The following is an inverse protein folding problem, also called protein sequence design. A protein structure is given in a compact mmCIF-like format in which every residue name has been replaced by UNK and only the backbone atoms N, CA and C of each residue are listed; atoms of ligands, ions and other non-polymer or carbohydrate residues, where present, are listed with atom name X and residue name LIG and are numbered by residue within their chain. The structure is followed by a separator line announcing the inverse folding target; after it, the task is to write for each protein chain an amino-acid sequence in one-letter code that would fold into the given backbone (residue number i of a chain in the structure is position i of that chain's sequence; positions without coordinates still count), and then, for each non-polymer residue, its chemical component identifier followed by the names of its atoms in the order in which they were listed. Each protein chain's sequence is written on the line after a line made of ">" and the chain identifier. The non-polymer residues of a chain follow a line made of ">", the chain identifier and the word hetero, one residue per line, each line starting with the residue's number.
data_IF_490076496015
#
_entry.id   IF_490076496015
#
_cell.length_a   1.000
_cell.length_b   1.000
_cell.length_c   1.000
_cell.angle_alpha   90.00
_cell.angle_beta   90.00
_cell.angle_gamma   90.00
#
_symmetry.space_group_name_H-M   'P 1'
#
loop_
_entity.id
_entity.type
_entity.pdbx_description
1 polymer ?
#
# COMPACT_ATOMS: atom_id res chain seq x y z
N UNK A 1 4.47 -10.79 16.08
CA UNK A 1 5.12 -11.19 14.82
C UNK A 1 4.09 -12.52 14.78
N UNK A 2 3.39 -12.69 13.62
CA UNK A 2 2.75 -14.00 13.42
C UNK A 2 3.61 -14.70 13.03
N UNK A 3 4.29 -16.13 13.80
CA UNK A 3 5.23 -16.99 12.85
C UNK A 3 5.01 -17.50 11.57
N UNK A 4 3.59 -17.63 10.89
CA UNK A 4 3.32 -17.81 9.47
C UNK A 4 3.83 -16.65 8.75
N UNK A 5 4.36 -15.35 9.24
CA UNK A 5 5.04 -14.11 8.39
C UNK A 5 6.22 -14.64 8.45
N UNK A 6 6.72 -14.43 9.49
CA UNK A 6 8.31 -14.84 9.57
C UNK A 6 8.56 -16.16 8.50
N UNK A 7 8.00 -17.27 8.38
CA UNK A 7 8.10 -18.37 7.97
C UNK A 7 8.20 -18.06 6.26
N UNK A 8 7.48 -16.98 5.80
CA UNK A 8 7.19 -17.22 4.27
C UNK A 8 8.37 -16.26 4.22
N UNK A 9 8.56 -15.59 4.79
CA UNK A 9 10.03 -14.58 4.79
C UNK A 9 11.37 -15.56 4.41
N UNK A 10 11.42 -16.52 4.98
CA UNK A 10 12.21 -17.36 5.31
C UNK A 10 12.19 -18.31 3.76
N UNK A 11 11.45 -18.67 3.31
CA UNK A 11 10.89 -19.62 2.15
C UNK A 11 11.04 -18.83 1.49
N UNK A 12 10.79 -17.53 1.18
CA UNK A 12 11.29 -16.94 0.21
C UNK A 12 12.65 -16.04 0.28
N UNK A 13 13.38 -16.45 0.69
CA UNK A 13 14.85 -15.79 1.27
C UNK A 13 14.48 -14.02 0.77
N UNK A 14 13.57 -13.40 1.85
CA UNK A 14 13.60 -12.01 1.78
C UNK A 14 14.70 -11.59 3.03
N UNK A 15 15.46 -10.91 2.38
CA UNK A 15 16.63 -10.62 3.66
C UNK A 15 15.32 -9.61 4.66
N UNK A 16 16.17 -9.38 5.94
CA UNK A 16 15.42 -8.59 6.65
C UNK A 16 15.66 -7.49 6.37
N UNK A 17 17.12 -7.06 5.48
CA UNK A 17 16.88 -5.24 5.13
C UNK A 17 16.31 -4.80 3.61
N UNK A 18 15.09 -6.17 3.95
CA UNK A 18 14.61 -4.91 2.09
C UNK A 18 13.09 -4.69 2.78
N UNK A 19 13.47 -3.38 3.56
CA UNK A 19 12.73 -3.15 4.69
C UNK A 19 11.10 -2.79 3.91
N UNK A 20 10.96 -2.10 2.98
CA UNK A 20 9.95 -1.24 1.87
C UNK A 20 9.12 -2.79 1.90
N UNK A 21 9.71 -3.80 1.00
CA UNK A 21 8.80 -5.11 0.70
C UNK A 21 8.24 -5.76 1.94
N UNK A 22 9.27 -5.92 2.88
CA UNK A 22 8.31 -6.49 4.29
C UNK A 22 7.42 -5.57 4.48
N UNK A 23 7.38 -4.00 4.86
CA UNK A 23 6.35 -3.31 5.18
C UNK A 23 5.29 -3.31 4.41
N UNK A 24 5.16 -3.46 2.82
CA UNK A 24 4.11 -3.70 1.99
C UNK A 24 3.44 -5.15 1.90
N UNK A 25 4.43 -6.03 2.41
CA UNK A 25 3.84 -7.27 2.97
C UNK A 25 2.93 -7.48 4.24
N UNK A 26 3.63 -6.55 5.14
CA UNK A 26 2.78 -6.58 6.63
C UNK A 26 1.34 -6.26 6.01
N UNK A 27 1.51 -5.05 5.23
CA UNK A 27 0.46 -3.94 5.05
C UNK A 27 -0.43 -5.01 3.79
N UNK A 28 -0.06 -5.62 2.84
CA UNK A 28 -1.10 -6.25 2.41
C UNK A 28 -1.38 -8.01 2.71
N UNK A 29 -0.52 -8.54 3.16
CA UNK A 29 -0.84 -10.24 3.79
C UNK A 29 -1.35 -10.18 4.95
N UNK A 30 -2.11 -9.27 5.64
CA UNK A 30 -2.96 -8.99 7.31
C UNK A 30 -3.40 -10.38 7.55
N UNK A 31 -4.00 -11.46 6.52
CA UNK A 31 -4.66 -12.62 7.62
C UNK A 31 -3.48 -13.59 6.99
N UNK A 32 -3.94 -14.50 7.53
CA UNK A 32 -3.46 -16.01 6.86
C UNK A 32 -3.73 -16.86 5.75
N UNK A 33 -5.35 -16.36 5.11
CA UNK A 33 -5.52 -16.56 4.10
C UNK A 33 -5.15 -15.77 2.94
N UNK A 34 -4.90 -14.46 2.66
CA UNK A 34 -3.52 -13.60 1.85
C UNK A 34 -2.58 -14.20 2.01
N UNK A 35 -2.05 -14.59 3.86
CA UNK A 35 -0.16 -14.92 3.14
C UNK A 35 -0.47 -16.43 2.42
N UNK A 36 -1.27 -17.34 2.64
CA UNK A 36 -1.37 -18.61 1.92
C UNK A 36 -1.98 -18.56 0.40
N UNK A 37 -2.56 -17.55 -0.29
CA UNK A 37 -2.31 -17.17 -1.63
C UNK A 37 -1.53 -16.23 -1.97
N UNK A 38 -0.46 -15.50 -1.26
CA UNK A 38 0.48 -15.30 -1.23
C UNK A 38 1.97 -16.08 -1.84
N UNK A 39 1.68 -17.06 -0.74
CA UNK A 39 2.58 -18.24 -0.74
C UNK A 39 2.34 -19.27 -2.34
N UNK A 40 0.70 -19.26 -2.54
CA UNK A 40 0.42 -19.98 -3.63
C UNK A 40 0.48 -19.53 -5.09
N UNK A 41 0.52 -18.32 -4.81
CA UNK A 41 0.72 -17.54 -6.53
C UNK A 41 2.26 -17.09 -6.58
N UNK A 42 2.94 -17.39 -5.81
CA UNK A 42 4.14 -16.99 -6.03
C UNK A 42 5.17 -18.41 -6.41
N UNK A 43 4.16 -19.94 -6.52
CA UNK A 43 5.00 -20.89 -7.60
C UNK A 43 4.42 -20.60 -9.17
N UNK A 44 4.45 -18.87 -9.12
CA UNK A 44 4.21 -18.85 -10.90
C UNK A 44 4.54 -17.07 -11.45
N UNK A 45 5.68 -16.74 -9.90
CA UNK A 45 5.95 -15.42 -10.27
C UNK A 45 7.41 -15.53 -10.13
N UNK A 46 8.47 -14.53 -10.53
CA UNK A 46 9.71 -14.20 -10.81
C UNK A 46 10.27 -13.91 -8.87
N UNK A 47 9.56 -12.86 -8.62
CA UNK A 47 9.79 -12.22 -7.27
C UNK A 47 8.65 -11.97 -6.62
N UNK A 48 8.69 -11.80 -5.23
CA UNK A 48 8.19 -11.57 -4.28
C UNK A 48 7.71 -9.87 -4.45
N UNK A 49 8.51 -9.34 -4.47
CA UNK A 49 8.46 -7.93 -5.25
C UNK A 49 7.35 -7.75 -6.39
N UNK A 50 7.25 -8.69 -7.54
CA UNK A 50 6.62 -8.52 -8.80
C UNK A 50 5.41 -9.25 -7.57
N UNK A 51 5.09 -9.97 -7.38
CA UNK A 51 3.68 -10.19 -6.58
C UNK A 51 3.28 -9.63 -5.87
N UNK A 52 3.86 -8.86 -5.22
CA UNK A 52 3.31 -8.04 -3.87
C UNK A 52 2.74 -6.72 -4.46
N UNK A 53 3.38 -6.10 -5.69
CA UNK A 53 3.14 -5.09 -6.49
C UNK A 53 1.72 -5.23 -7.31
N UNK A 54 1.38 -6.74 -7.93
CA UNK A 54 0.37 -7.34 -8.11
C UNK A 54 -0.73 -7.25 -7.62
N UNK A 55 -0.78 -7.80 -6.64
CA UNK A 55 -1.60 -7.85 -4.92
C UNK A 55 -2.21 -6.43 -4.77
N UNK A 56 -0.94 -5.42 -4.66
CA UNK A 56 -1.16 -3.82 -4.45
C UNK A 56 -2.24 -3.64 -5.41
N UNK A 57 -2.15 -3.72 -6.68
CA UNK A 57 -2.90 -2.74 -7.90
C UNK A 57 -4.24 -3.62 -7.87
N UNK A 58 -4.31 -4.92 -6.75
CA UNK A 58 -5.89 -5.14 -7.11
C UNK A 58 -5.83 -4.86 -5.75
N UNK A 59 -5.65 -5.02 -4.89
CA UNK A 59 -6.09 -4.30 -3.56
C UNK A 59 -6.95 -2.93 -3.92
N UNK A 60 -5.85 -1.77 -4.77
CA UNK A 60 -6.54 -0.60 -5.17
C UNK A 60 -7.09 -0.72 -6.12
N UNK A 61 -8.09 -1.34 -6.69
CA UNK A 61 -8.61 -1.44 -7.51
C UNK A 61 -10.08 -1.88 -6.66
N UNK A 62 -10.26 -2.98 -5.64
CA UNK A 62 -10.66 -3.38 -4.90
C UNK A 62 -11.76 -2.33 -3.76
N UNK A 63 -10.28 -1.88 -2.97
CA UNK A 63 -10.65 -0.74 -1.95
C UNK A 63 -9.80 0.45 -1.71
N UNK A 64 -9.46 0.79 -2.98
CA UNK A 64 -9.24 2.08 -2.88
C UNK A 64 -10.62 3.59 -3.14
N UNK A 65 -10.71 4.15 -3.01
CA UNK A 65 -11.94 5.41 -2.88
C UNK A 65 -12.26 5.76 -4.15
N UNK A 66 -13.51 5.46 -4.80
CA UNK A 66 -13.95 5.99 -6.10
C UNK A 66 -13.91 7.08 -6.98
N UNK A 67 -14.24 8.48 -5.39
CA UNK A 67 -15.04 9.37 -5.11
C UNK A 67 -14.07 10.06 -4.38
N UNK A 68 -14.33 11.88 -4.80
CA UNK A 68 -13.37 12.51 -4.00
C UNK A 68 -14.47 12.79 -2.76
N UNK A 69 -15.02 12.84 -2.71
CA UNK A 69 -15.58 13.25 -1.40
C UNK A 69 -15.59 12.42 -0.29
N UNK A 70 -15.91 11.19 -0.38
CA UNK A 70 -15.88 9.93 0.41
C UNK A 70 -14.05 10.51 1.43
N UNK A 71 -13.43 10.44 0.12
CA UNK A 71 -11.91 10.40 0.51
C UNK A 71 -11.29 11.44 1.49
N UNK A 72 -12.42 12.92 0.96
CA UNK A 72 -11.83 14.14 2.09
C UNK A 72 -12.48 13.96 3.52
N UNK A 73 -13.80 13.46 3.29
CA UNK A 73 -14.51 13.02 4.63
C UNK A 73 -13.68 12.14 5.70
N UNK A 74 -13.08 11.24 4.95
CA UNK A 74 -12.49 10.50 5.38
C UNK A 74 -11.08 10.98 6.56
N UNK A 75 -10.67 11.41 5.54
CA UNK A 75 -9.61 12.16 5.52
C UNK A 75 -9.27 13.07 7.04
N UNK A 76 -10.37 14.65 7.08
CA UNK A 76 -10.53 14.58 8.20
C UNK A 76 -10.89 14.12 9.27
N UNK A 77 -11.46 13.32 8.93
CA UNK A 77 -11.60 11.51 10.36
C UNK A 77 -10.15 11.09 10.61
N UNK A 78 -9.68 10.65 9.90
CA UNK A 78 -8.80 9.79 9.98
C UNK A 78 -7.83 10.02 9.19
N UNK A 79 -6.68 10.90 8.72
CA UNK A 79 -5.86 10.92 7.96
C UNK A 79 -4.73 9.78 7.34
N UNK A 80 -4.44 9.48 8.14
CA UNK A 80 -3.37 8.12 8.14
C UNK A 80 -4.44 6.60 7.53
N UNK A 81 -5.45 6.68 7.90
CA UNK A 81 -6.61 5.54 7.56
C UNK A 81 -6.96 5.67 5.85
N UNK A 82 -6.93 7.03 5.92
CA UNK A 82 -8.04 7.59 4.28
C UNK A 82 -6.33 7.84 3.35
N UNK A 83 -5.33 7.90 3.72
CA UNK A 83 -3.81 7.70 2.80
C UNK A 83 -3.81 5.77 3.07
N UNK A 84 -3.75 5.33 3.95
CA UNK A 84 -4.07 3.84 3.64
C UNK A 84 -4.83 3.41 2.67
N UNK A 85 -6.31 3.81 3.39
CA UNK A 85 -6.92 3.42 1.95
C UNK A 85 -6.65 4.11 0.25
N UNK A 86 -6.81 5.41 0.19
CA UNK A 86 -6.22 5.69 -1.21
C UNK A 86 -5.39 4.76 -1.96
N UNK A 87 -4.14 4.84 -1.19
CA UNK A 87 -2.85 4.13 -1.71
C UNK A 87 -2.61 2.83 -1.68
N UNK A 88 -3.17 2.13 -0.36
CA UNK A 88 -3.09 0.99 -0.63
C UNK A 88 -1.85 0.93 -0.06
N UNK A 89 -1.12 1.56 0.68
CA UNK A 89 -0.09 1.40 1.55
C UNK A 89 0.33 2.09 2.43
N UNK A 90 1.48 1.81 3.36
CA UNK A 90 1.52 1.92 4.64
C UNK A 90 1.68 3.89 4.82
N UNK A 91 0.94 4.08 5.86
CA UNK A 91 0.67 5.83 5.62
C UNK A 91 1.53 6.05 6.67
N UNK A 92 3.23 5.69 6.87
CA UNK A 92 4.35 6.15 7.81
C UNK A 92 4.09 7.73 8.01
N UNK A 93 4.61 8.13 9.34
CA UNK A 93 4.49 9.45 9.25
C UNK A 93 5.72 10.48 8.74
N UNK A 94 6.94 9.64 8.18
CA UNK A 94 7.77 9.96 7.02
C UNK A 94 7.18 10.34 5.73
N UNK A 95 6.35 10.03 5.13
CA UNK A 95 5.77 9.67 4.21
C UNK A 95 4.51 10.93 4.31
N UNK A 96 4.16 11.04 5.42
CA UNK A 96 2.55 12.04 5.62
C UNK A 96 3.12 13.52 5.23
N UNK A 97 4.43 13.76 6.11
CA UNK A 97 5.08 14.62 6.37
C UNK A 97 5.61 15.24 4.89
N UNK A 98 5.70 14.46 4.12
CA UNK A 98 6.38 14.37 2.45
C UNK A 98 4.94 15.71 1.80
N UNK A 99 3.69 15.36 2.29
CA UNK A 99 3.13 16.43 1.35
C UNK A 99 3.16 17.83 2.15
N UNK A 100 3.63 18.40 0.79
CA UNK A 100 3.21 19.92 0.99
C UNK A 100 2.46 20.78 1.37
N UNK A 101 0.75 19.79 1.23
CA UNK A 101 -0.21 20.50 0.81
C UNK A 101 -1.00 19.29 2.21
N UNK A 102 -1.97 20.41 2.62
CA UNK A 102 -2.62 19.64 3.93
C UNK A 102 -4.04 19.53 2.84
N UNK A 103 -3.88 20.19 1.93
CA UNK A 103 -5.91 20.08 1.23
C UNK A 103 -5.92 18.77 0.45
N UNK A 104 -7.36 17.64 1.27
CA UNK A 104 -7.08 16.51 0.74
C UNK A 104 -7.56 16.13 -0.50
N UNK A 105 -8.45 17.96 -1.26
CA UNK A 105 -9.40 17.55 -2.33
C UNK A 105 -8.02 17.71 -3.66
N UNK A 106 -7.03 18.81 -3.49
CA UNK A 106 -5.65 18.52 -4.03
C UNK A 106 -5.44 17.47 -4.35
N UNK A 107 -4.66 16.40 -3.10
CA UNK A 107 -4.17 15.86 -3.23
C UNK A 107 -4.59 14.16 -3.43
N UNK A 108 -6.03 13.78 -3.76
CA UNK A 108 -7.20 13.40 -4.43
C UNK A 108 -6.90 13.89 -5.87
N UNK A 109 -6.92 15.00 -6.17
CA UNK A 109 -7.29 15.26 -7.43
C UNK A 109 -5.62 15.22 -8.15
N UNK A 110 -4.62 14.80 -7.47
CA UNK A 110 -3.39 14.81 -8.16
C UNK A 110 -3.00 13.13 -8.29
N UNK A 111 -3.65 12.27 -6.88
CA UNK A 111 -3.69 11.30 -7.42
C UNK A 111 -4.51 10.66 -8.77
N UNK A 112 -5.70 11.21 -9.47
CA UNK A 112 -6.16 10.81 -10.51
C UNK A 112 -5.35 11.10 -11.80
N UNK A 113 -4.85 12.41 -11.52
CA UNK A 113 -4.09 13.25 -12.89
C UNK A 113 -2.63 12.06 -12.81
N UNK A 114 -2.01 11.50 -11.77
CA UNK A 114 -0.81 10.66 -11.83
C UNK A 114 -1.00 9.71 -12.01
N UNK A 115 -1.80 9.36 -12.29
CA UNK A 115 -2.99 7.92 -12.53
C UNK A 115 -2.73 6.68 -11.22
N UNK A 116 -4.13 5.79 -11.29
CA UNK A 116 -4.85 5.00 -10.08
C UNK A 116 -2.90 4.19 -10.98
N UNK A 117 -2.56 3.91 -9.57
CA UNK A 117 -0.55 2.83 -9.01
C UNK A 117 -0.06 4.20 -8.80
N UNK A 118 -0.64 5.35 -8.41
CA UNK A 118 1.12 6.48 -8.07
C UNK A 118 1.10 6.03 -6.35
N UNK A 119 2.39 5.35 -6.42
CA UNK A 119 2.77 5.42 -4.85
C UNK A 119 2.52 7.06 -3.84
N UNK A 120 2.05 7.23 -2.84
CA UNK A 120 2.24 8.10 -1.56
C UNK A 120 2.83 8.94 -1.90
N UNK A 121 4.41 8.72 -1.82
CA UNK A 121 5.49 9.29 -2.26
C UNK A 121 6.00 10.17 -3.70
N UNK A 122 5.16 9.12 -4.46
CA UNK A 122 4.86 9.97 -5.82
C UNK A 122 4.07 11.03 -5.85
N UNK A 123 2.55 11.08 -4.69
CA UNK A 123 1.90 12.20 -5.24
C UNK A 123 2.19 12.87 -4.34
N UNK A 124 3.10 13.15 -2.74
CA UNK A 124 3.69 14.09 -2.28
C UNK A 124 5.06 15.06 -2.99
N UNK A 125 5.34 14.47 -4.11
CA UNK A 125 5.97 15.14 -5.13
C UNK A 125 5.52 16.45 -5.60
N UNK A 126 4.01 16.15 -6.39
CA UNK A 126 3.35 16.63 -7.31
C UNK A 126 1.83 18.33 -6.37
N UNK A 127 1.23 17.01 -4.92
CA UNK A 127 0.59 17.86 -4.21
C UNK A 127 0.92 19.31 -3.51
#
# INVERSE_FOLDING_TARGET
>A
MNAVFEQLLIEFEIKPTAVILIDLMRFHLKSVSRMNEFANRMLYEDSPFSLIVKMWKEDVNAHSYTDKFTFVHDYYRDKKAAFEKLFQEPAHDWKMERFTCDDPERIYNTYVEQGKYSSMTKIALFA
#
